data_IF_371982600443
#
_entry.id   IF_371982600443
#
_cell.length_a   1.000
_cell.length_b   1.000
_cell.length_c   1.000
_cell.angle_alpha   90.00
_cell.angle_beta   90.00
_cell.angle_gamma   90.00
#
_symmetry.space_group_name_H-M   'P 1'
#
loop_
_entity.id
_entity.type
_entity.pdbx_description
1 polymer ?
#
# COMPACT_ATOMS: atom_id res chain seq x y z
N UNK A 1 16.99 -17.26 4.69
CA UNK A 1 16.12 -16.82 5.35
C UNK A 1 15.87 -15.45 4.21
N UNK A 2 15.04 -14.57 3.44
CA UNK A 2 14.29 -13.74 3.09
C UNK A 2 12.71 -12.88 3.47
N UNK A 3 12.62 -11.93 3.02
CA UNK A 3 11.12 -11.34 3.46
C UNK A 3 10.55 -11.71 2.04
N UNK A 4 9.42 -11.18 1.79
CA UNK A 4 8.84 -11.02 0.53
C UNK A 4 9.20 -10.39 -1.05
N UNK A 5 10.34 -9.76 -0.31
CA UNK A 5 11.28 -8.95 -1.47
C UNK A 5 11.90 -10.04 -2.90
N UNK A 6 12.61 -11.48 -1.90
CA UNK A 6 12.83 -12.43 -2.76
C UNK A 6 11.33 -12.91 -3.31
N UNK A 7 10.24 -12.65 -2.98
CA UNK A 7 9.36 -13.41 -3.75
C UNK A 7 9.20 -12.59 -5.14
N UNK A 8 8.85 -11.24 -5.62
CA UNK A 8 8.86 -10.74 -6.62
C UNK A 8 9.82 -10.14 -6.95
N UNK A 9 10.63 -9.28 -6.10
CA UNK A 9 11.61 -8.00 -6.55
C UNK A 9 12.95 -8.55 -6.87
N UNK A 10 13.63 -9.39 -5.92
CA UNK A 10 15.20 -9.85 -6.22
C UNK A 10 14.91 -11.65 -6.86
N UNK A 11 16.12 -11.28 -8.00
CA UNK A 11 16.35 -12.98 -8.21
C UNK A 11 17.85 -13.62 -7.80
N UNK A 12 17.08 -14.71 -6.81
CA UNK A 12 18.58 -14.72 -5.73
C UNK A 12 19.04 -15.86 -7.24
N UNK A 13 20.48 -16.18 -7.77
CA UNK A 13 20.74 -17.38 -8.61
C UNK A 13 21.07 -18.61 -7.79
N UNK A 14 21.06 -19.60 -8.01
CA UNK A 14 20.70 -21.33 -7.24
C UNK A 14 20.02 -21.48 -6.36
N UNK A 15 18.72 -20.92 -6.70
CA UNK A 15 18.07 -21.36 -5.75
C UNK A 15 17.28 -22.69 -5.82
N UNK A 16 17.52 -23.76 -5.15
CA UNK A 16 16.95 -24.97 -5.37
C UNK A 16 15.63 -25.84 -4.68
N UNK A 17 15.96 -24.84 -3.18
CA UNK A 17 15.00 -25.26 -2.39
C UNK A 17 14.18 -23.91 -1.79
N UNK A 18 12.89 -23.85 -1.92
CA UNK A 18 11.74 -23.32 -0.92
C UNK A 18 11.13 -23.66 -0.07
N UNK A 19 10.87 -23.05 1.01
CA UNK A 19 10.42 -23.17 2.30
C UNK A 19 9.60 -22.20 2.54
N UNK A 20 8.18 -22.54 2.38
CA UNK A 20 7.15 -21.88 2.06
C UNK A 20 6.37 -22.05 3.59
N UNK A 21 6.23 -20.93 4.58
CA UNK A 21 5.13 -20.85 5.69
C UNK A 21 3.89 -20.41 5.76
N UNK A 22 3.87 -20.11 4.62
CA UNK A 22 2.34 -19.21 4.26
C UNK A 22 1.63 -18.14 4.72
N UNK A 23 2.97 -17.69 5.52
CA UNK A 23 2.12 -16.14 6.29
C UNK A 23 3.43 -15.03 5.42
N UNK A 24 2.85 -13.99 5.45
CA UNK A 24 3.62 -12.40 5.06
C UNK A 24 3.15 -11.71 6.12
N UNK A 25 4.38 -10.63 6.44
CA UNK A 25 4.49 -9.65 7.30
C UNK A 25 3.75 -8.38 6.22
N UNK A 26 2.65 -7.75 6.33
CA UNK A 26 1.94 -6.84 6.09
C UNK A 26 1.44 -5.58 6.60
N UNK A 27 1.65 -4.01 5.43
CA UNK A 27 1.09 -3.38 6.66
C UNK A 27 0.27 -3.09 6.11
N UNK A 28 -1.00 -2.52 7.35
CA UNK A 28 -2.68 -2.07 7.10
C UNK A 28 -2.75 -1.24 7.33
N UNK A 29 -2.96 -0.15 7.13
CA UNK A 29 -3.74 1.38 7.64
C UNK A 29 -5.21 1.02 8.04
N UNK A 30 -5.50 1.40 9.40
CA UNK A 30 -6.52 1.69 10.56
C UNK A 30 -6.77 3.11 10.49
N UNK A 31 -7.94 3.14 9.39
CA UNK A 31 -8.86 4.59 9.22
C UNK A 31 -9.08 5.24 10.84
N UNK A 32 -10.20 4.20 11.85
CA UNK A 32 -10.35 4.55 13.02
C UNK A 32 -8.95 5.25 14.25
N UNK A 33 -8.13 4.43 13.65
CA UNK A 33 -6.46 5.11 14.79
C UNK A 33 -5.56 5.94 14.04
N UNK A 34 -5.94 6.12 12.65
CA UNK A 34 -4.97 6.82 11.89
C UNK A 34 -3.42 5.84 12.08
N UNK A 35 -3.33 4.61 12.21
CA UNK A 35 -1.59 4.35 12.57
C UNK A 35 -1.62 3.13 11.62
N UNK A 36 -0.88 3.23 10.99
CA UNK A 36 0.04 1.49 10.34
C UNK A 36 -0.11 0.52 11.67
N UNK A 37 -0.41 -0.72 10.99
CA UNK A 37 -0.04 -1.75 11.80
C UNK A 37 0.78 -3.10 10.77
N UNK A 38 1.62 -3.60 11.13
CA UNK A 38 2.45 -4.18 10.97
C UNK A 38 1.85 -5.96 11.15
N UNK A 39 1.19 -6.57 10.44
CA UNK A 39 0.23 -7.73 10.64
C UNK A 39 0.99 -9.03 9.97
N UNK A 40 1.00 -9.99 10.46
CA UNK A 40 0.92 -11.31 9.82
C UNK A 40 0.03 -11.66 9.35
N UNK A 41 -0.26 -12.11 7.90
CA UNK A 41 -1.24 -12.24 7.37
C UNK A 41 -1.02 -13.63 6.51
N UNK A 42 -2.38 -14.30 6.13
CA UNK A 42 -1.86 -15.64 4.98
C UNK A 42 -1.63 -15.04 3.55
N UNK A 43 -0.97 -15.38 2.99
CA UNK A 43 -0.36 -15.33 1.76
C UNK A 43 -1.53 -15.86 0.76
N UNK A 44 -1.66 -15.58 -0.53
CA UNK A 44 -2.37 -15.35 -1.26
C UNK A 44 -2.31 -16.70 -2.25
N UNK A 45 -2.93 -17.93 -3.11
CA UNK A 45 -2.34 -18.40 -3.93
C UNK A 45 -1.45 -18.14 -4.88
N UNK A 46 -1.77 -16.72 -5.51
CA UNK A 46 -0.66 -16.43 -6.37
C UNK A 46 0.91 -16.24 -5.65
N UNK A 47 0.82 -15.59 -4.43
CA UNK A 47 2.18 -15.12 -4.16
C UNK A 47 2.37 -17.07 -3.65
N UNK A 48 2.21 -18.12 -3.39
CA UNK A 48 2.52 -18.90 -3.28
C UNK A 48 2.91 -19.84 -3.99
N UNK A 49 2.22 -19.42 -5.59
CA UNK A 49 3.32 -19.69 -7.26
C UNK A 49 4.50 -19.03 -7.09
N UNK A 50 4.42 -17.73 -6.84
CA UNK A 50 5.30 -17.04 -7.29
C UNK A 50 6.75 -17.18 -6.25
N UNK A 51 6.52 -17.68 -5.12
CA UNK A 51 7.60 -18.16 -4.12
C UNK A 51 8.14 -19.65 -4.87
N UNK A 52 7.02 -20.35 -4.65
CA UNK A 52 7.79 -22.00 -5.35
C UNK A 52 8.54 -21.60 -6.67
N UNK A 53 7.63 -20.71 -7.69
CA UNK A 53 8.57 -20.74 -8.85
C UNK A 53 9.99 -19.71 -8.66
N UNK A 54 10.43 -19.72 -7.65
CA UNK A 54 11.74 -19.20 -7.23
C UNK A 54 12.85 -20.28 -6.86
N UNK A 55 12.15 -21.51 -6.99
CA UNK A 55 13.51 -22.42 -7.01
C UNK A 55 13.13 -23.46 -8.41
N UNK A 56 12.61 -22.80 -8.98
CA UNK A 56 12.53 -22.90 -10.29
C UNK A 56 13.23 -22.68 -11.91
N UNK A 57 13.39 -21.42 -11.51
CA UNK A 57 14.11 -20.75 -12.64
C UNK A 57 15.79 -21.15 -13.48
N UNK A 58 16.26 -21.58 -12.90
CA UNK A 58 17.86 -22.02 -13.33
C UNK A 58 18.01 -23.83 -13.55
N UNK A 59 17.12 -24.06 -12.71
CA UNK A 59 17.12 -25.85 -12.97
C UNK A 59 16.18 -26.17 -11.77
N UNK A 60 15.46 -27.35 -12.14
CA UNK A 60 14.00 -28.21 -11.29
C UNK A 60 14.78 -27.79 -9.86
N UNK A 61 13.81 -27.36 -9.04
CA UNK A 61 13.99 -27.48 -7.96
C UNK A 61 12.49 -27.98 -7.36
N UNK A 62 12.63 -27.78 -5.70
CA UNK A 62 11.54 -28.35 -4.92
C UNK A 62 11.09 -27.42 -3.83
N UNK A 63 9.67 -26.95 -3.47
CA UNK A 63 9.14 -26.13 -2.94
C UNK A 63 8.19 -27.16 -1.67
N UNK A 64 8.82 -26.27 -0.59
CA UNK A 64 8.08 -27.41 0.49
C UNK A 64 7.32 -26.14 1.36
N UNK A 65 5.71 -26.49 1.22
CA UNK A 65 4.95 -25.94 1.85
C UNK A 65 4.73 -26.24 3.58
N UNK A 66 4.90 -25.30 4.33
CA UNK A 66 4.28 -25.29 5.90
C UNK A 66 3.33 -25.69 6.23
N UNK A 67 2.27 -25.84 5.44
CA UNK A 67 0.73 -26.12 5.57
C UNK A 67 -0.19 -26.68 4.54
N UNK A 68 -0.87 -26.99 4.73
CA UNK A 68 -1.48 -28.16 4.25
C UNK A 68 -2.65 -27.85 2.78
N UNK A 69 -2.58 -28.56 1.98
CA UNK A 69 -3.33 -28.48 0.72
C UNK A 69 -5.08 -27.85 0.70
N UNK A 70 -5.35 -27.99 1.76
CA UNK A 70 -6.94 -27.51 2.17
C UNK A 70 -6.57 -25.83 2.68
N UNK A 71 -5.38 -25.80 3.43
CA UNK A 71 -5.19 -24.25 3.95
C UNK A 71 -4.83 -23.71 2.53
N UNK A 72 -4.64 -24.01 1.31
CA UNK A 72 -3.90 -23.84 0.29
C UNK A 72 -5.52 -23.02 -0.61
N UNK A 73 -6.07 -24.02 -0.35
CA UNK A 73 -7.17 -23.79 -1.14
C UNK A 73 -8.81 -23.34 -0.48
N UNK A 74 -8.49 -23.46 0.67
CA UNK A 74 -9.98 -23.02 0.93
C UNK A 74 -9.87 -21.83 2.22
N UNK A 75 -8.42 -21.59 2.87
CA UNK A 75 -8.39 -20.19 3.69
C UNK A 75 -7.29 -19.25 3.14
N UNK A 76 -6.48 -19.37 2.39
CA UNK A 76 -5.68 -18.54 1.69
C UNK A 76 -7.29 -17.39 0.25
N UNK A 77 -6.74 -16.18 0.62
CA UNK A 77 -6.99 -15.77 -0.68
C UNK A 77 -6.57 -15.74 -2.13
N UNK A 78 -7.14 -15.76 -3.22
CA UNK A 78 -6.93 -16.64 -4.57
C UNK A 78 -6.05 -15.26 -4.83
N UNK A 79 -6.02 -13.85 -4.70
CA UNK A 79 -5.02 -12.77 -4.77
C UNK A 79 -4.88 -11.87 -3.98
N UNK A 80 -3.71 -11.35 -3.73
CA UNK A 80 -3.43 -10.59 -2.43
C UNK A 80 -4.38 -9.60 -2.75
N UNK A 81 -4.49 -8.84 -1.47
CA UNK A 81 -5.35 -7.06 -1.62
C UNK A 81 -4.65 -6.07 -2.23
N UNK A 82 -5.28 -5.87 -2.93
CA UNK A 82 -4.16 -4.18 -3.62
C UNK A 82 -3.81 -3.03 -2.58
N UNK A 83 -2.75 -2.76 -2.49
CA UNK A 83 -2.00 -1.47 -1.54
C UNK A 83 -2.93 -0.42 -1.24
N UNK A 84 -3.34 -0.15 -2.82
CA UNK A 84 -4.55 1.39 -2.60
C UNK A 84 -5.63 0.75 -1.40
N UNK A 85 -5.72 -0.75 -0.98
CA UNK A 85 -6.95 -0.81 -0.11
C UNK A 85 -6.66 -1.03 1.23
N UNK A 86 -5.51 -0.65 1.66
CA UNK A 86 -5.01 -1.13 2.72
C UNK A 86 -3.64 -0.43 3.52
N UNK A 87 -3.79 0.61 2.76
CA UNK A 87 -2.78 1.61 3.32
C UNK A 87 -3.09 3.45 3.20
N UNK A 88 -2.57 4.43 3.58
CA UNK A 88 -3.17 5.34 4.10
C UNK A 88 -2.74 5.95 2.96
N UNK A 89 -4.03 6.47 2.80
CA UNK A 89 -4.43 7.35 1.09
C UNK A 89 -4.10 8.82 1.34
N UNK A 90 -3.73 9.36 2.44
CA UNK A 90 -3.60 11.00 2.20
C UNK A 90 -2.84 11.57 1.20
N UNK A 91 -1.09 11.00 0.79
CA UNK A 91 -0.71 11.37 0.08
C UNK A 91 -1.44 11.38 -1.82
N UNK A 92 -2.07 9.87 -1.81
CA UNK A 92 -2.58 10.13 -3.23
C UNK A 92 -3.95 10.66 -3.49
N UNK A 93 -4.23 11.31 -2.41
CA UNK A 93 -5.41 12.03 -2.44
C UNK A 93 -5.12 13.33 -2.70
N UNK A 94 -3.92 13.56 -1.84
CA UNK A 94 -3.16 14.92 -2.08
C UNK A 94 -2.88 15.21 -3.67
N UNK A 95 -2.17 14.41 -4.03
CA UNK A 95 -1.77 14.69 -5.47
C UNK A 95 -2.98 14.54 -6.60
N UNK A 96 -3.61 13.37 -6.39
CA UNK A 96 -5.05 13.91 -7.10
C UNK A 96 -5.61 15.11 -7.62
N UNK A 97 -5.89 15.92 -6.43
CA UNK A 97 -6.80 17.22 -5.38
C UNK A 97 -5.92 18.15 -6.25
N UNK A 98 -4.61 18.19 -6.52
CA UNK A 98 -3.16 19.30 -7.15
C UNK A 98 -3.21 19.01 -8.41
N UNK A 99 -3.62 18.05 -9.01
CA UNK A 99 -4.12 17.66 -10.58
C UNK A 99 -5.19 18.82 -11.35
N UNK A 100 -5.94 19.06 -10.32
CA UNK A 100 -7.07 19.91 -10.79
C UNK A 100 -7.66 19.70 -12.04
N UNK A 101 -8.01 18.59 -11.76
CA UNK A 101 -8.60 18.08 -13.22
C UNK A 101 -10.29 18.87 -13.04
N UNK A 102 -10.99 19.36 -14.00
CA UNK A 102 -12.33 19.38 -13.90
C UNK A 102 -13.59 18.10 -13.69
N UNK A 103 -14.08 18.61 -12.85
CA UNK A 103 -15.11 17.38 -12.47
C UNK A 103 -14.59 16.14 -11.78
N UNK A 104 -13.22 16.16 -11.09
CA UNK A 104 -12.75 15.47 -10.25
C UNK A 104 -13.11 15.09 -9.01
N UNK A 105 -13.97 14.22 -8.74
CA UNK A 105 -14.26 14.09 -7.37
C UNK A 105 -13.75 12.64 -7.27
N UNK A 106 -12.51 12.92 -5.84
CA UNK A 106 -12.17 11.14 -4.65
C UNK A 106 -12.61 10.36 -5.23
N UNK A 107 -14.28 10.72 -4.52
CA UNK A 107 -15.09 9.71 -3.83
C UNK A 107 -15.67 8.50 -5.10
N UNK A 108 -16.16 9.44 -6.12
CA UNK A 108 -16.25 8.39 -7.52
C UNK A 108 -15.36 8.76 -8.39
N UNK A 109 -14.10 8.97 -8.19
CA UNK A 109 -12.86 8.45 -8.82
C UNK A 109 -12.56 7.05 -9.53
N UNK A 110 -13.20 6.44 -10.52
CA UNK A 110 -12.68 5.54 -10.97
C UNK A 110 -11.33 5.13 -11.02
N UNK A 111 -10.75 4.40 -9.82
CA UNK A 111 -9.84 3.39 -9.55
C UNK A 111 -9.77 1.70 -9.88
N UNK A 112 -9.18 1.64 -10.40
CA UNK A 112 -8.74 0.44 -11.16
C UNK A 112 -9.21 -0.90 -10.15
N UNK A 113 -9.09 -0.53 -8.46
CA UNK A 113 -9.27 -1.51 -7.44
C UNK A 113 -9.54 -0.26 -6.45
N UNK A 114 -11.13 -0.22 -6.51
CA UNK A 114 -11.38 1.09 -5.33
C UNK A 114 -11.25 0.82 -3.99
N UNK A 115 -10.35 1.31 -3.02
CA UNK A 115 -10.32 1.20 -2.19
C UNK A 115 -11.45 1.74 -1.07
N UNK A 116 -11.85 1.38 0.38
CA UNK A 116 -12.71 1.71 0.96
C UNK A 116 -13.32 3.19 1.35
N UNK A 117 -14.39 3.91 1.01
CA UNK A 117 -14.59 4.89 1.29
C UNK A 117 -14.28 5.64 2.60
N UNK A 118 -14.19 4.89 3.63
CA UNK A 118 -13.68 5.26 4.85
C UNK A 118 -12.16 5.71 4.92
N UNK A 119 -11.49 4.82 4.22
CA UNK A 119 -9.76 5.58 4.19
C UNK A 119 -9.90 6.69 3.06
N UNK A 120 -10.73 6.91 1.93
CA UNK A 120 -11.04 7.95 1.43
C UNK A 120 -11.62 9.25 2.29
N UNK A 121 -12.62 9.64 3.40
CA UNK A 121 -13.22 10.44 4.07
C UNK A 121 -12.52 10.40 5.02
N UNK A 122 -11.27 9.71 5.35
CA UNK A 122 -10.24 9.64 6.55
C UNK A 122 -9.25 10.51 6.11
N UNK A 123 -9.03 10.37 4.62
CA UNK A 123 -7.75 10.99 3.98
C UNK A 123 -7.87 12.16 4.19
N UNK A 124 -9.41 12.74 3.15
CA UNK A 124 -10.05 14.15 2.83
C UNK A 124 -9.66 14.75 4.28
N UNK A 125 -10.25 13.96 5.45
CA UNK A 125 -10.48 14.64 6.65
C UNK A 125 -8.86 15.15 6.87
N UNK A 126 -7.74 14.53 7.09
CA UNK A 126 -6.66 14.85 7.75
C UNK A 126 -6.35 15.94 7.00
N UNK A 127 -6.23 16.14 5.53
CA UNK A 127 -5.73 17.17 4.32
C UNK A 127 -6.50 18.25 4.65
N UNK A 128 -8.04 18.20 5.23
CA UNK A 128 -8.27 19.66 5.21
C UNK A 128 -8.00 20.23 6.90
N UNK A 129 -7.28 19.02 8.11
CA UNK A 129 -6.83 19.65 9.09
C UNK A 129 -5.62 20.27 9.32
N UNK A 130 -5.02 19.63 7.88
CA UNK A 130 -3.57 20.68 7.98
C UNK A 130 -3.80 21.73 6.93
N UNK A 131 -4.41 22.23 6.49
CA UNK A 131 -4.87 22.82 5.53
C UNK A 131 -4.10 22.64 4.25
N UNK A 132 -3.89 21.64 3.55
CA UNK A 132 -3.60 21.24 2.38
C UNK A 132 -5.29 20.66 0.97
N UNK A 133 -6.07 20.90 2.03
CA UNK A 133 -7.64 21.34 1.32
C UNK A 133 -8.27 21.85 1.64
N UNK A 134 -9.43 23.35 1.00
CA UNK A 134 -10.66 23.85 1.52
C UNK A 134 -11.75 23.28 1.90
N UNK A 135 -12.49 23.89 2.18
CA UNK A 135 -13.87 23.44 2.89
C UNK A 135 -14.65 22.75 1.53
N UNK A 136 -14.40 23.06 0.28
CA UNK A 136 -14.65 22.79 -0.81
C UNK A 136 -14.09 21.41 -1.24
N UNK A 137 -12.85 21.06 -1.10
CA UNK A 137 -12.22 20.03 -0.84
C UNK A 137 -11.01 20.08 -2.16
N UNK A 138 -10.71 22.06 -2.15
CA UNK A 138 -10.17 22.12 -3.20
C UNK A 138 -8.65 22.38 -2.90
N UNK A 139 -7.07 21.69 -3.50
CA UNK A 139 -5.93 21.98 -3.47
C UNK A 139 -5.65 23.49 -2.37
N UNK A 140 -5.27 23.84 -1.41
CA UNK A 140 -4.69 25.25 -1.10
C UNK A 140 -3.37 25.21 -1.64
N UNK A 141 -2.74 26.26 -1.74
CA UNK A 141 -1.80 26.91 -1.94
C UNK A 141 -0.77 26.26 -1.32
N UNK A 142 -0.74 25.87 0.20
CA UNK A 142 -0.34 25.11 1.04
C UNK A 142 -0.34 23.50 0.29
N UNK A 143 -1.58 23.08 0.12
CA UNK A 143 -1.30 22.00 -0.11
C UNK A 143 -0.48 21.65 -2.16
N UNK A 144 -0.59 22.27 -2.71
CA UNK A 144 0.16 22.15 -3.79
C UNK A 144 2.08 22.01 -3.88
N UNK A 145 2.00 23.10 -2.26
CA UNK A 145 3.43 22.69 -2.07
C UNK A 145 3.85 21.94 -1.33
N UNK A 146 3.06 21.38 -0.15
CA UNK A 146 3.25 20.44 0.49
C UNK A 146 3.22 19.08 -1.03
N UNK A 147 2.47 18.33 -1.88
CA UNK A 147 2.51 17.47 -2.78
C UNK A 147 3.79 17.93 -3.65
N UNK A 148 4.66 18.94 -3.56
CA UNK A 148 6.07 18.76 -4.40
C UNK A 148 7.36 18.24 -3.34
N UNK A 149 6.90 17.84 -2.07
CA UNK A 149 7.85 17.00 -1.33
C UNK A 149 7.67 16.11 -1.29
N UNK A 150 8.83 15.11 -1.21
CA UNK A 150 8.52 13.89 -1.57
C UNK A 150 8.71 13.26 0.23
N UNK A 151 7.93 13.39 0.89
CA UNK A 151 7.51 13.21 2.14
C UNK A 151 5.83 13.17 3.03
N UNK A 152 5.77 12.77 3.35
CA UNK A 152 4.42 12.46 4.32
C UNK A 152 3.65 13.74 4.26
N UNK A 153 2.65 14.28 4.29
CA UNK A 153 1.99 14.99 4.67
C UNK A 153 2.14 16.24 5.65
N UNK A 154 2.11 15.48 6.54
CA UNK A 154 1.95 15.73 8.19
C UNK A 154 3.61 16.39 8.29
N UNK A 155 4.43 15.70 7.71
CA UNK A 155 5.62 16.10 7.43
C UNK A 155 6.09 17.29 6.72
N UNK A 156 5.27 16.82 5.30
CA UNK A 156 5.39 17.85 4.16
C UNK A 156 4.88 19.63 5.13
N UNK A 157 3.60 19.74 5.49
CA UNK A 157 3.33 20.50 6.47
C UNK A 157 4.21 21.23 7.22
N UNK A 158 4.61 20.66 8.58
CA UNK A 158 5.59 20.99 8.94
C UNK A 158 6.47 21.77 8.37
N UNK A 159 7.26 21.32 6.95
CA UNK A 159 8.42 21.57 6.30
C UNK A 159 8.09 23.13 5.76
N UNK A 160 6.74 23.10 5.04
CA UNK A 160 6.54 24.53 4.67
C UNK A 160 5.65 25.44 5.53
N UNK A 161 5.69 25.07 6.77
CA UNK A 161 5.43 25.93 8.08
C UNK A 161 6.95 26.39 8.56
N UNK A 162 7.79 25.73 8.42
CA UNK A 162 9.38 25.92 8.98
C UNK A 162 10.04 27.02 7.97
N UNK A 163 9.87 26.91 6.51
CA UNK A 163 10.43 27.80 5.85
C UNK A 163 9.35 29.06 5.59
N UNK A 164 8.40 29.70 6.28
CA UNK A 164 7.78 30.97 6.72
C UNK A 164 8.13 31.39 7.64
N UNK A 165 8.87 30.58 8.77
CA UNK A 165 9.00 31.04 10.24
C UNK A 165 10.78 31.48 9.78
N UNK A 166 11.08 31.20 8.97
CA UNK A 166 12.72 31.73 8.43
C UNK A 166 12.58 33.00 7.64
#
# INVERSE_FOLDING_TARGET
FATNIAETSLTVPGIVFVIDPGVVKQVEYDAMTGMNALKVVPISSVQAKQRAGRAGRTQAGRCYRLYTKDALELDMPAITRPEIQRTCLVGTILYLKTLNLKGLDVMTFDFLDPPDTALIADALRQLYFVGAIDLDGKATSIGREMSSLPLEPCLSRAMVEAKRLD
#
